data_IF_067482312872
#
_entry.id   IF_067482312872
#
_cell.length_a   1.000
_cell.length_b   1.000
_cell.length_c   1.000
_cell.angle_alpha   90.00
_cell.angle_beta   90.00
_cell.angle_gamma   90.00
#
_symmetry.space_group_name_H-M   'P 1'
#
loop_
_entity.id
_entity.type
_entity.pdbx_description
1 polymer ?
#
# COMPACT_ATOMS: atom_id res chain seq x y z
N UNK A 1 -6.88 20.55 -25.51
CA UNK A 1 -8.41 20.26 -25.44
C UNK A 1 -8.38 18.70 -24.30
N UNK A 2 -7.39 18.14 -23.98
CA UNK A 2 -7.26 17.39 -23.01
C UNK A 2 -8.14 18.01 -21.25
N UNK A 3 -7.46 18.97 -20.99
CA UNK A 3 -7.55 20.08 -19.79
C UNK A 3 -9.29 20.04 -19.76
N UNK A 4 -10.06 20.28 -20.71
CA UNK A 4 -11.22 20.96 -20.53
C UNK A 4 -11.84 19.80 -20.55
N UNK A 5 -11.41 18.64 -21.11
CA UNK A 5 -12.46 17.04 -20.91
C UNK A 5 -12.09 16.41 -19.87
N UNK A 6 -10.89 16.66 -18.72
CA UNK A 6 -10.71 16.13 -17.69
C UNK A 6 -11.00 16.86 -16.87
N UNK A 7 -11.51 18.14 -17.01
CA UNK A 7 -11.77 19.37 -16.13
C UNK A 7 -13.36 18.36 -15.88
N UNK A 8 -14.53 18.44 -17.14
CA UNK A 8 -15.49 17.93 -17.68
C UNK A 8 -15.93 16.92 -17.18
N UNK A 9 -15.07 15.95 -16.70
CA UNK A 9 -15.14 14.52 -15.89
C UNK A 9 -15.43 14.71 -14.41
N UNK A 10 -14.39 15.65 -13.84
CA UNK A 10 -14.18 15.73 -12.57
C UNK A 10 -15.43 16.43 -12.01
N UNK A 11 -16.44 17.90 -12.52
CA UNK A 11 -16.96 17.85 -12.55
C UNK A 11 -18.32 16.85 -12.39
N UNK A 12 -18.64 16.15 -13.87
CA UNK A 12 -19.78 15.42 -13.36
C UNK A 12 -19.43 14.25 -11.89
N UNK A 13 -18.13 13.82 -11.77
CA UNK A 13 -17.68 12.70 -10.84
C UNK A 13 -18.28 13.68 -9.36
N UNK A 14 -18.10 14.96 -9.58
CA UNK A 14 -18.25 15.72 -8.03
C UNK A 14 -20.17 15.74 -8.02
N UNK A 15 -20.68 16.00 -8.87
CA UNK A 15 -22.03 15.87 -8.82
C UNK A 15 -22.72 14.58 -8.30
N UNK A 16 -22.17 13.31 -8.41
CA UNK A 16 -22.34 12.29 -8.56
C UNK A 16 -22.57 12.09 -6.92
N UNK A 17 -21.18 12.61 -6.43
CA UNK A 17 -20.81 12.66 -4.92
C UNK A 17 -21.97 13.36 -4.38
N UNK A 18 -22.06 14.37 -5.00
CA UNK A 18 -23.12 15.40 -4.15
C UNK A 18 -24.47 14.79 -3.79
N UNK A 19 -25.27 14.16 -5.23
CA UNK A 19 -26.38 13.79 -4.86
C UNK A 19 -26.34 13.03 -4.33
N UNK A 20 -25.46 11.70 -4.17
CA UNK A 20 -25.57 10.58 -3.05
C UNK A 20 -25.73 11.42 -1.43
N UNK A 21 -25.12 12.57 -1.16
CA UNK A 21 -25.19 13.22 0.11
C UNK A 21 -26.23 13.49 0.40
N UNK A 22 -27.59 13.72 -0.27
CA UNK A 22 -29.56 14.02 -0.30
C UNK A 22 -29.88 12.40 0.49
N UNK A 23 -29.43 11.64 0.12
CA UNK A 23 -29.70 10.66 1.08
C UNK A 23 -29.35 10.66 2.61
N UNK A 24 -30.33 10.79 3.32
CA UNK A 24 -29.90 10.88 5.01
C UNK A 24 -28.91 9.40 5.35
N UNK A 25 -29.21 8.09 5.18
CA UNK A 25 -28.39 7.13 5.58
C UNK A 25 -27.28 6.84 4.57
N UNK A 26 -26.83 7.43 3.13
CA UNK A 26 -25.72 7.57 2.85
C UNK A 26 -24.69 8.73 3.36
N UNK A 27 -25.05 10.00 3.45
CA UNK A 27 -24.60 10.94 4.35
C UNK A 27 -24.05 10.07 5.29
N UNK A 28 -25.12 9.86 6.42
CA UNK A 28 -24.09 9.25 7.62
C UNK A 28 -22.63 7.93 7.41
N UNK A 29 -23.29 7.33 6.36
CA UNK A 29 -22.19 6.18 6.09
C UNK A 29 -21.17 7.25 5.40
N UNK A 30 -21.00 8.05 4.71
CA UNK A 30 -19.77 9.11 3.57
C UNK A 30 -19.45 9.87 5.39
N UNK A 31 -19.66 10.71 6.09
CA UNK A 31 -19.91 11.23 7.23
C UNK A 31 -18.46 10.07 8.24
N UNK A 32 -19.13 8.77 8.57
CA UNK A 32 -18.69 8.48 9.55
C UNK A 32 -16.82 8.01 8.64
N UNK A 33 -17.31 7.76 7.35
CA UNK A 33 -15.84 7.54 6.82
C UNK A 33 -14.72 8.31 6.75
N UNK A 34 -15.12 9.89 6.33
CA UNK A 34 -14.30 10.71 6.77
C UNK A 34 -13.82 11.11 7.93
N UNK A 35 -14.68 11.05 9.08
CA UNK A 35 -14.57 11.00 10.47
C UNK A 35 -13.54 10.11 10.88
N UNK A 36 -13.48 9.06 10.43
CA UNK A 36 -12.61 7.92 10.94
C UNK A 36 -11.18 7.96 10.08
N UNK A 37 -11.00 8.43 8.55
CA UNK A 37 -9.98 8.57 8.22
C UNK A 37 -9.36 9.81 9.11
N UNK A 38 -9.83 10.66 8.83
CA UNK A 38 -9.24 11.97 9.77
C UNK A 38 -8.46 11.33 11.15
N UNK A 39 -9.36 10.58 12.26
CA UNK A 39 -9.00 9.99 13.23
C UNK A 39 -7.38 8.79 13.35
N UNK A 40 -7.88 8.28 11.80
CA UNK A 40 -6.54 7.43 11.51
C UNK A 40 -5.83 8.08 10.80
N UNK A 41 -5.11 9.78 10.62
CA UNK A 41 -4.40 9.98 10.13
C UNK A 41 -2.96 10.05 10.24
N UNK A 42 -2.50 9.96 11.75
CA UNK A 42 -1.40 9.50 11.91
C UNK A 42 -1.08 8.39 11.82
N UNK A 43 -1.85 7.16 11.37
CA UNK A 43 -1.18 5.59 11.37
C UNK A 43 -0.82 5.88 10.03
N UNK A 44 -1.98 6.41 9.15
CA UNK A 44 -1.39 6.75 7.64
C UNK A 44 -0.32 7.40 6.88
N UNK A 45 -0.15 8.29 8.12
CA UNK A 45 1.53 8.50 7.87
C UNK A 45 2.29 7.71 8.13
N UNK A 46 2.36 7.39 9.18
CA UNK A 46 3.13 6.42 10.12
C UNK A 46 3.33 5.05 8.59
N UNK A 47 2.56 4.21 8.48
CA UNK A 47 2.69 3.49 6.98
C UNK A 47 2.70 4.02 5.91
N UNK A 48 2.54 5.34 5.31
CA UNK A 48 3.38 6.49 4.37
C UNK A 48 5.12 5.91 5.04
N UNK A 49 5.44 6.52 5.97
CA UNK A 49 7.10 6.38 6.36
C UNK A 49 7.53 5.47 6.23
N UNK A 50 6.92 4.31 6.76
CA UNK A 50 7.59 3.15 6.88
C UNK A 50 7.29 1.99 5.57
N UNK A 51 6.69 2.69 4.16
CA UNK A 51 6.56 2.17 2.73
C UNK A 51 7.91 2.99 2.41
N UNK A 52 8.14 4.36 2.63
CA UNK A 52 9.56 5.03 2.32
C UNK A 52 10.60 4.59 2.56
N UNK A 53 11.17 4.56 4.37
CA UNK A 53 11.95 3.47 4.81
C UNK A 53 12.13 2.33 3.84
N UNK A 54 11.50 1.85 3.38
CA UNK A 54 11.54 0.14 3.10
C UNK A 54 11.87 0.36 1.85
N UNK A 55 10.92 1.21 1.15
CA UNK A 55 11.55 1.85 -0.23
C UNK A 55 13.38 1.70 -0.83
N UNK A 56 13.21 3.16 0.36
CA UNK A 56 15.00 3.25 0.47
C UNK A 56 16.10 1.86 0.76
N UNK A 57 15.48 1.15 1.52
CA UNK A 57 16.22 -0.26 2.02
C UNK A 57 16.15 -1.05 0.23
N UNK A 58 14.67 -1.15 -0.03
CA UNK A 58 14.85 -2.24 -1.06
C UNK A 58 15.53 -1.68 -2.32
N UNK A 59 15.60 -0.15 -2.44
CA UNK A 59 16.56 -0.04 -3.25
C UNK A 59 18.12 -0.11 -3.55
N UNK A 60 18.14 -0.06 -1.87
CA UNK A 60 19.52 -0.70 -1.83
C UNK A 60 19.99 -1.99 -1.96
N UNK A 61 19.20 -2.43 -2.00
CA UNK A 61 19.63 -4.63 -1.56
C UNK A 61 18.93 -4.82 -3.28
N UNK A 62 18.01 -4.34 -4.19
CA UNK A 62 17.48 -4.84 -4.86
C UNK A 62 17.16 -4.22 -6.47
N UNK A 63 17.98 -2.79 -6.03
CA UNK A 63 17.90 -2.57 -7.24
C UNK A 63 18.27 -2.68 -8.60
N UNK A 64 19.38 -3.44 -8.46
CA UNK A 64 20.00 -4.39 -9.88
C UNK A 64 19.79 -5.49 -10.16
N UNK A 65 18.58 -6.30 -9.43
CA UNK A 65 18.10 -7.40 -9.19
C UNK A 65 17.33 -7.41 -10.77
N UNK A 66 17.94 -8.45 -11.59
CA UNK A 66 17.48 -9.16 -12.79
C UNK A 66 15.43 -9.15 -12.99
N UNK A 67 14.66 -8.72 -13.91
CA UNK A 67 13.63 -8.82 -14.11
C UNK A 67 13.24 -10.58 -14.05
N UNK A 68 12.23 -10.73 -13.18
CA UNK A 68 12.03 -12.01 -13.11
C UNK A 68 10.37 -12.30 -13.38
N UNK A 69 9.02 -12.99 -12.70
CA UNK A 69 7.92 -13.06 -12.98
C UNK A 69 7.50 -12.17 -12.69
N UNK A 70 7.28 -11.55 -11.57
CA UNK A 70 6.56 -10.49 -10.68
C UNK A 70 6.95 -9.08 -10.48
N UNK A 71 9.07 -8.72 -11.08
CA UNK A 71 9.00 -7.89 -11.12
C UNK A 71 9.93 -7.39 -12.88
N UNK A 72 9.21 -6.30 -13.38
CA UNK A 72 9.16 -6.05 -14.71
C UNK A 72 9.69 -4.29 -14.55
N UNK A 73 9.47 -3.78 -15.60
CA UNK A 73 9.50 -2.54 -16.07
C UNK A 73 9.18 -1.91 -15.23
N UNK A 74 8.27 -1.94 -14.95
CA UNK A 74 7.16 -0.52 -13.93
C UNK A 74 7.53 -1.41 -12.68
N UNK A 75 7.68 -2.08 -12.20
CA UNK A 75 7.62 -3.41 -11.19
C UNK A 75 8.66 -3.58 -10.83
N UNK A 76 9.81 -3.20 -10.44
CA UNK A 76 10.98 -2.79 -9.50
C UNK A 76 11.36 -1.99 -8.82
N UNK A 77 12.45 -2.32 -8.21
CA UNK A 77 13.44 -1.49 -6.94
C UNK A 77 13.93 -0.27 -7.44
N UNK A 78 14.43 -0.17 -8.69
CA UNK A 78 15.72 0.36 -9.34
C UNK A 78 15.51 2.08 -9.19
N UNK A 79 14.45 2.59 -8.46
CA UNK A 79 14.24 3.90 -7.50
C UNK A 79 13.70 4.01 -6.80
N UNK A 80 13.68 4.79 -5.73
CA UNK A 80 13.02 4.64 -4.84
C UNK A 80 11.69 4.87 -4.84
N UNK A 81 11.31 5.68 -6.24
CA UNK A 81 9.77 5.99 -6.58
C UNK A 81 9.27 4.90 -7.08
N UNK A 82 10.06 3.59 -7.26
CA UNK A 82 9.78 2.54 -8.20
C UNK A 82 9.22 1.80 -6.90
N UNK A 83 10.29 1.71 -6.14
CA UNK A 83 9.80 0.82 -5.34
C UNK A 83 8.38 1.07 -4.28
N UNK A 84 8.28 2.67 -3.99
CA UNK A 84 7.01 2.80 -3.52
C UNK A 84 5.89 2.57 -4.00
N UNK A 85 5.58 1.99 -5.43
CA UNK A 85 4.49 1.84 -5.93
C UNK A 85 4.51 -0.09 -5.66
N UNK A 86 6.10 -0.79 -5.47
CA UNK A 86 6.24 -2.47 -5.17
C UNK A 86 5.56 -2.56 -4.62
N UNK A 87 5.89 -1.66 -3.11
CA UNK A 87 5.45 -1.86 -1.98
C UNK A 87 3.96 -1.25 -1.52
N UNK A 88 3.49 -0.80 -2.46
CA UNK A 88 2.18 -0.55 -2.36
C UNK A 88 1.46 -1.56 -2.94
N UNK A 89 1.69 -1.94 -3.99
CA UNK A 89 0.94 -3.37 -4.69
C UNK A 89 1.27 -4.46 -3.90
N UNK A 90 2.13 -4.74 -2.67
CA UNK A 90 2.89 -5.53 -1.98
C UNK A 90 1.32 -5.38 -0.75
N UNK A 91 1.28 -4.32 -0.09
CA UNK A 91 0.43 -3.86 0.55
C UNK A 91 -1.60 -4.50 0.29
N UNK A 92 -1.76 -4.49 -1.27
CA UNK A 92 -2.96 -4.68 -1.66
C UNK A 92 -3.09 -6.43 -1.53
N UNK A 93 -2.05 -6.75 -1.24
CA UNK A 93 -1.62 -8.51 -1.11
C UNK A 93 -1.51 -9.33 -2.72
N UNK A 94 -1.08 -8.34 -3.34
CA UNK A 94 -0.81 -8.93 -4.99
C UNK A 94 0.62 -9.82 -4.75
N UNK A 95 0.26 -11.12 -5.13
CA UNK A 95 1.47 -11.32 -5.60
C UNK A 95 2.81 -11.82 -4.48
N UNK A 96 3.01 -10.77 -3.66
CA UNK A 96 4.08 -10.49 -2.74
C UNK A 96 4.83 -11.75 -2.43
N UNK A 97 4.47 -13.15 -2.37
CA UNK A 97 5.77 -14.58 -2.42
C UNK A 97 6.56 -14.45 -3.96
N UNK A 98 5.68 -13.76 -5.13
CA UNK A 98 6.52 -14.01 -6.07
C UNK A 98 7.72 -13.01 -6.08
N UNK A 99 7.08 -11.75 -6.19
CA UNK A 99 7.82 -10.75 -5.79
C UNK A 99 9.26 -11.12 -5.07
N UNK A 100 9.13 -11.26 -3.70
CA UNK A 100 10.25 -12.03 -2.77
C UNK A 100 10.98 -13.36 -3.49
N UNK A 101 10.56 -14.11 -4.13
CA UNK A 101 11.23 -15.15 -4.85
C UNK A 101 12.08 -14.79 -6.28
N UNK A 102 11.47 -13.60 -6.58
CA UNK A 102 12.12 -13.17 -7.87
C UNK A 102 13.97 -12.39 -7.31
N UNK A 103 13.21 -11.53 -6.06
CA UNK A 103 14.58 -11.00 -5.19
C UNK A 103 15.41 -12.13 -4.65
N UNK A 104 15.15 -13.38 -4.51
CA UNK A 104 16.02 -14.15 -4.60
C UNK A 104 16.93 -15.30 -5.42
N UNK A 105 16.75 -14.39 -6.39
CA UNK A 105 17.46 -14.86 -7.73
C UNK A 105 18.99 -15.58 -7.53
N UNK A 106 19.68 -16.51 -7.78
CA UNK A 106 21.11 -16.87 -7.34
C UNK A 106 21.65 -17.61 -8.93
N UNK A 107 22.38 -17.77 -8.83
CA UNK A 107 23.07 -18.41 -10.21
C UNK A 107 22.81 -19.89 -10.08
N UNK A 108 22.40 -20.27 -11.23
CA UNK A 108 23.11 -19.76 -12.97
C UNK A 108 22.27 -18.66 -13.42
N UNK A 109 20.82 -18.73 -12.58
CA UNK A 109 19.94 -17.75 -13.19
C UNK A 109 19.96 -15.92 -13.10
N UNK A 110 21.33 -15.70 -12.74
CA UNK A 110 21.88 -14.20 -12.91
C UNK A 110 23.52 -14.31 -12.70
N UNK A 111 24.14 -13.51 -12.91
CA UNK A 111 25.63 -12.82 -13.38
C UNK A 111 25.79 -12.42 -12.21
N UNK A 112 26.90 -12.85 -11.45
CA UNK A 112 27.51 -12.32 -10.37
C UNK A 112 28.64 -11.14 -10.67
N UNK A 113 28.11 -10.52 -10.22
CA UNK A 113 29.22 -9.35 -10.63
C UNK A 113 30.01 -8.87 -9.15
N UNK A 114 31.68 -8.32 -9.77
CA UNK A 114 32.47 -8.08 -8.65
C UNK A 114 31.69 -6.92 -7.39
N UNK A 115 30.76 -6.47 -7.68
CA UNK A 115 30.39 -5.43 -6.98
C UNK A 115 28.65 -5.30 -6.77
N UNK A 116 28.35 -4.89 -5.95
CA UNK A 116 26.70 -4.75 -5.42
C UNK A 116 25.80 -3.87 -6.80
N UNK A 117 26.48 -3.20 -7.49
CA UNK A 117 25.59 -2.42 -8.29
C UNK A 117 25.64 -3.15 -9.44
N UNK A 118 26.92 -4.43 -10.15
CA UNK A 118 26.94 -4.79 -11.38
C UNK A 118 26.64 -6.29 -11.36
N UNK A 119 26.29 -6.77 -9.90
CA UNK A 119 25.33 -8.02 -9.85
C UNK A 119 23.70 -8.00 -10.00
N UNK A 120 23.26 -8.89 -10.90
CA UNK A 120 22.19 -8.53 -10.76
C UNK A 120 21.65 -10.12 -10.11
N UNK A 121 22.13 -10.43 -9.14
CA UNK A 121 21.80 -11.77 -8.37
C UNK A 121 21.12 -10.86 -7.15
N UNK A 122 19.96 -11.45 -6.80
CA UNK A 122 19.23 -11.26 -5.68
C UNK A 122 20.26 -11.81 -4.33
N UNK A 123 19.22 -11.94 -2.91
CA UNK A 123 19.91 -12.49 -1.80
C UNK A 123 19.15 -12.42 -1.18
N UNK A 124 19.01 -14.55 -0.60
CA UNK A 124 17.89 -14.89 -0.04
C UNK A 124 17.80 -14.74 1.44
N UNK A 125 18.74 -14.03 2.11
CA UNK A 125 18.52 -14.32 4.16
C UNK A 125 17.86 -12.48 3.57
N UNK A 126 18.93 -11.95 2.54
CA UNK A 126 17.83 -10.17 2.48
C UNK A 126 16.80 -10.11 1.97
N UNK A 127 16.14 -10.59 0.97
CA UNK A 127 14.89 -10.84 0.43
C UNK A 127 13.95 -11.83 1.68
N UNK A 128 14.27 -12.80 2.23
CA UNK A 128 13.18 -13.19 3.15
C UNK A 128 13.18 -12.33 4.15
N UNK A 129 13.96 -11.76 4.95
CA UNK A 129 13.47 -10.93 6.13
C UNK A 129 13.04 -9.27 5.50
N UNK A 130 13.22 -8.94 4.47
CA UNK A 130 12.47 -7.37 3.75
C UNK A 130 10.99 -7.78 4.02
N UNK A 131 10.93 -8.79 2.62
CA UNK A 131 9.72 -8.90 2.56
C UNK A 131 8.68 -10.15 3.62
N UNK A 132 9.08 -10.64 4.56
CA UNK A 132 8.54 -11.30 5.32
C UNK A 132 8.18 -10.07 6.88
N UNK A 133 9.27 -9.08 7.02
CA UNK A 133 8.88 -8.33 8.07
C UNK A 133 8.10 -7.14 7.64
N UNK A 134 8.20 -6.92 6.29
CA UNK A 134 7.77 -5.94 5.93
C UNK A 134 5.61 -6.09 6.05
N UNK A 135 5.55 -7.23 5.20
CA UNK A 135 4.28 -7.51 5.56
C UNK A 135 3.98 -8.38 6.54
N UNK A 136 4.75 -8.62 7.66
CA UNK A 136 3.35 -9.06 8.69
C UNK A 136 2.84 -7.33 9.55
N UNK A 137 4.56 -6.27 9.42
CA UNK A 137 3.93 -4.91 9.95
C UNK A 137 2.65 -4.60 9.47
N UNK A 138 2.78 -4.99 8.11
CA UNK A 138 1.81 -3.64 7.15
C UNK A 138 0.58 -4.22 7.33
N UNK A 139 0.11 -5.83 7.24
CA UNK A 139 -1.02 -6.34 7.61
C UNK A 139 -1.69 -5.92 8.99
N UNK A 140 -0.51 -6.18 9.88
CA UNK A 140 -0.76 -5.63 11.18
C UNK A 140 -1.57 -4.17 11.34
N UNK A 141 -1.01 -3.28 10.83
CA UNK A 141 -1.59 -1.58 10.10
C UNK A 141 -2.75 -1.87 9.77
N UNK A 142 -2.76 -2.34 8.79
CA UNK A 142 -3.86 -2.42 7.90
C UNK A 142 -5.30 -3.06 8.55
N UNK A 143 -5.09 -4.13 9.44
CA UNK A 143 -6.06 -4.60 10.00
C UNK A 143 -6.52 -3.82 11.03
N UNK A 144 -5.47 -3.07 11.70
CA UNK A 144 -5.95 -2.38 12.85
C UNK A 144 -6.30 -0.67 12.25
N UNK A 145 -6.47 -0.72 11.17
CA UNK A 145 -7.02 0.07 10.29
C UNK A 145 -8.44 0.48 9.96
N UNK A 146 -8.66 -1.12 9.73
CA UNK A 146 -9.94 -1.20 9.10
C UNK A 146 -10.84 -1.73 10.48
N UNK A 147 -9.93 -2.05 11.74
CA UNK A 147 -10.75 -2.48 12.69
C UNK A 147 -11.37 -0.83 13.52
N UNK A 148 -10.71 -0.07 13.38
CA UNK A 148 -10.59 1.31 14.12
C UNK A 148 -12.24 1.75 13.68
N UNK A 149 -13.01 1.80 12.05
CA UNK A 149 -14.20 2.51 12.16
C UNK A 149 -14.84 1.56 12.79
N UNK A 150 -14.60 0.34 12.20
CA UNK A 150 -15.91 -0.82 12.90
C UNK A 150 -16.12 -0.59 14.49
N UNK A 151 -15.25 -0.83 15.33
CA UNK A 151 -15.08 -0.50 16.62
C UNK A 151 -15.75 0.53 16.88
N UNK A 152 -15.33 1.93 16.52
CA UNK A 152 -16.36 3.02 16.64
C UNK A 152 -17.48 2.70 16.24
N UNK A 153 -17.65 2.26 15.20
CA UNK A 153 -19.33 2.07 14.96
C UNK A 153 -20.35 1.31 16.39
N UNK A 154 -19.08 0.02 16.08
CA UNK A 154 -20.30 -0.95 17.04
C UNK A 154 -20.08 -0.33 18.65
N UNK A 155 -19.32 0.77 19.33
CA UNK A 155 -19.70 0.92 19.91
C UNK A 155 -20.55 2.49 19.87
N UNK A 156 -20.53 3.07 19.01
CA UNK A 156 -21.47 3.98 19.33
C UNK A 156 -23.28 3.18 19.22
N UNK A 157 -22.97 1.92 18.50
CA UNK A 157 -24.69 1.57 18.68
C UNK A 157 -24.66 0.74 20.03
N UNK A 158 -23.84 0.58 20.76
CA UNK A 158 -23.76 -0.65 21.98
C UNK A 158 -24.33 1.17 23.50
N UNK A 159 -23.60 2.34 23.12
CA UNK A 159 -23.82 3.05 23.91
C UNK A 159 -25.80 3.73 23.54
N UNK A 160 -25.91 3.89 22.34
CA UNK A 160 -27.62 4.10 21.75
C UNK A 160 -28.56 3.06 22.06
N UNK A 161 -27.94 1.97 22.40
CA UNK A 161 -28.93 0.98 23.05
C UNK A 161 -29.32 1.08 24.64
N UNK A 162 -28.20 1.06 24.87
CA UNK A 162 -28.25 1.28 26.76
C UNK A 162 -28.84 2.60 27.05
N UNK A 163 -28.50 3.90 26.27
CA UNK A 163 -29.62 5.00 26.09
C UNK A 163 -30.69 4.99 26.29
N UNK A 164 -31.03 3.78 25.40
CA UNK A 164 -32.50 4.00 25.33
C UNK A 164 -33.35 2.64 26.42
N UNK A 165 -32.34 1.78 27.23
CA UNK A 165 -32.45 1.31 28.46
C UNK A 165 -33.27 2.14 30.24
#
# INVERSE_FOLDING_TARGET
NDFSHSFGFIVIILRFFTITGKHATLRMLMLTVVVSVYKSFFIIMGMFLLILTYALAGNILFGSVKYGESIGRQANFSTTSRGIIMLFRIVTGEDWYKIMHDCMISPPFCTPGGNSWETDCGNFRAAMMFFCSFYVIITYIVLNLLQRPVNAHKLKLFVKIEAQK
#
